data_IF_684570798624
#
_entry.id   IF_684570798624
#
_cell.length_a   1.000
_cell.length_b   1.000
_cell.length_c   1.000
_cell.angle_alpha   90.00
_cell.angle_beta   90.00
_cell.angle_gamma   90.00
#
_symmetry.space_group_name_H-M   'P 1'
#
loop_
_entity.id
_entity.type
_entity.pdbx_description
1 polymer ?
#
# COMPACT_ATOMS: atom_id res chain seq x y z
N UNK A 1 34.28 8.10 21.44
CA UNK A 1 33.00 8.70 22.36
C UNK A 1 31.62 8.24 21.95
N UNK A 2 30.94 7.43 22.48
CA UNK A 2 29.63 7.06 21.95
C UNK A 2 28.32 7.70 22.95
N UNK A 3 28.02 8.94 22.02
CA UNK A 3 27.05 9.94 21.97
C UNK A 3 25.89 8.55 23.01
N UNK A 4 25.92 8.50 24.20
CA UNK A 4 24.38 8.03 24.67
C UNK A 4 23.57 9.18 24.19
N UNK A 5 22.02 8.61 23.13
CA UNK A 5 20.96 8.79 23.17
C UNK A 5 20.40 9.33 24.28
N UNK A 6 19.72 10.34 24.23
CA UNK A 6 18.91 10.71 25.53
C UNK A 6 17.84 9.97 25.65
N UNK A 7 17.14 9.54 26.55
CA UNK A 7 15.75 8.56 26.79
C UNK A 7 14.57 9.58 25.89
N UNK A 8 14.82 10.72 26.27
CA UNK A 8 13.52 11.58 25.69
C UNK A 8 13.80 11.47 23.98
N UNK A 9 14.65 11.40 23.31
CA UNK A 9 15.30 11.35 21.91
C UNK A 9 14.71 9.80 21.41
N UNK A 10 15.32 9.00 22.10
CA UNK A 10 14.54 7.47 21.80
C UNK A 10 12.80 7.19 21.90
N UNK A 11 12.46 7.73 23.05
CA UNK A 11 11.08 8.24 23.41
C UNK A 11 10.29 9.00 22.16
N UNK A 12 10.56 9.55 21.94
CA UNK A 12 10.39 10.76 20.38
C UNK A 12 10.18 10.03 19.24
N UNK A 13 11.20 8.95 19.11
CA UNK A 13 11.29 8.24 17.90
C UNK A 13 10.55 7.01 17.84
N UNK A 14 10.21 6.49 18.93
CA UNK A 14 9.27 5.29 19.21
C UNK A 14 7.88 6.23 19.15
N UNK A 15 7.61 6.70 19.18
CA UNK A 15 6.01 7.52 19.20
C UNK A 15 5.96 8.13 18.05
N UNK A 16 7.42 8.21 16.79
CA UNK A 16 7.14 8.69 15.41
C UNK A 16 6.81 7.29 14.58
N UNK A 17 7.66 7.07 15.15
CA UNK A 17 7.34 5.14 14.24
C UNK A 17 5.90 4.42 14.53
N UNK A 18 5.66 4.80 15.61
CA UNK A 18 4.06 4.08 16.52
C UNK A 18 3.21 5.01 15.23
N UNK A 19 3.42 6.17 15.45
CA UNK A 19 2.24 6.98 14.56
C UNK A 19 2.73 6.71 12.84
N UNK A 20 3.60 6.49 12.58
CA UNK A 20 4.46 5.86 11.07
C UNK A 20 3.50 4.64 10.71
N UNK A 21 3.42 3.64 11.89
CA UNK A 21 2.63 2.74 11.85
C UNK A 21 0.84 2.38 12.18
N UNK A 22 0.73 3.46 12.26
CA UNK A 22 -0.80 3.51 12.05
C UNK A 22 -1.71 3.65 10.95
N UNK A 23 -2.03 1.88 10.75
CA UNK A 23 -2.97 1.59 9.29
C UNK A 23 -3.90 2.71 9.38
N UNK A 24 -4.36 3.41 8.11
CA UNK A 24 -5.01 4.40 7.75
C UNK A 24 -6.31 3.82 6.86
N UNK A 25 -5.99 2.61 6.17
CA UNK A 25 -6.99 1.81 5.45
C UNK A 25 -6.60 0.11 5.69
N UNK A 26 -7.71 -0.47 5.28
CA UNK A 26 -7.55 -2.29 5.45
C UNK A 26 -8.08 -2.45 4.19
N UNK A 27 -7.40 -3.71 3.22
CA UNK A 27 -8.14 -4.77 2.46
C UNK A 27 -9.65 -5.08 3.06
N UNK A 28 -10.62 -5.40 2.35
CA UNK A 28 -11.80 -6.00 2.55
C UNK A 28 -12.37 -7.21 3.52
N UNK A 29 -10.70 -8.05 3.52
CA UNK A 29 -10.80 -8.93 4.10
C UNK A 29 -9.98 -8.96 5.63
N UNK A 30 -9.25 -7.75 5.33
CA UNK A 30 -8.35 -7.16 6.57
C UNK A 30 -7.19 -7.60 6.26
N UNK A 31 -6.98 -8.48 5.32
CA UNK A 31 -5.28 -8.92 4.94
C UNK A 31 -4.47 -8.02 5.19
N UNK A 32 -4.56 -7.08 4.28
CA UNK A 32 -3.28 -5.81 4.04
C UNK A 32 -3.50 -4.46 4.17
N UNK A 33 -2.71 -3.73 5.41
CA UNK A 33 -3.12 -2.90 5.95
C UNK A 33 -2.53 -1.68 4.62
N UNK A 34 -2.79 -0.46 4.96
CA UNK A 34 -2.51 0.79 4.26
C UNK A 34 -2.09 1.80 5.08
N UNK A 35 -0.17 2.21 5.13
CA UNK A 35 -0.14 3.06 6.04
C UNK A 35 0.03 4.24 5.27
N UNK A 36 -0.31 5.63 6.13
CA UNK A 36 -0.15 7.10 5.05
C UNK A 36 1.22 7.12 4.82
N UNK A 37 1.89 6.58 4.63
CA UNK A 37 3.63 6.80 3.90
C UNK A 37 3.36 6.68 2.09
N UNK A 38 2.98 7.70 1.72
CA UNK A 38 3.70 7.15 0.47
C UNK A 38 5.26 7.00 -0.33
N UNK A 39 5.42 6.00 -0.88
CA UNK A 39 6.67 5.88 -1.30
C UNK A 39 6.56 5.85 -2.82
N UNK A 40 6.10 6.32 -3.70
CA UNK A 40 5.66 6.68 -5.02
C UNK A 40 4.70 7.10 -5.42
N UNK A 41 4.91 8.11 -6.37
CA UNK A 41 3.50 8.79 -7.42
C UNK A 41 4.02 9.16 -8.50
N UNK A 42 3.06 8.43 -9.95
CA UNK A 42 3.19 8.70 -10.87
C UNK A 42 1.85 9.43 -11.74
N UNK A 43 1.65 9.43 -12.88
CA UNK A 43 0.42 9.91 -13.18
C UNK A 43 -0.92 9.39 -13.31
N UNK A 44 -0.76 8.46 -12.98
CA UNK A 44 -2.28 7.46 -13.07
C UNK A 44 -2.21 6.57 -11.21
N UNK A 45 -1.20 6.52 -10.83
CA UNK A 45 -1.26 5.71 -9.45
C UNK A 45 -0.30 6.37 -8.46
N UNK A 46 -0.46 6.26 -7.07
CA UNK A 46 0.23 6.68 -5.62
C UNK A 46 0.26 4.92 -5.28
N UNK A 47 1.68 5.05 -5.03
CA UNK A 47 1.76 4.13 -3.86
C UNK A 47 2.39 4.04 -2.40
N UNK A 48 1.64 3.52 -2.00
CA UNK A 48 1.66 3.66 -0.47
C UNK A 48 2.30 2.41 0.19
N UNK A 49 3.47 2.33 1.37
CA UNK A 49 3.38 1.28 2.47
C UNK A 49 2.51 0.66 2.90
N UNK A 50 2.67 -1.01 2.72
CA UNK A 50 1.54 -1.43 3.36
C UNK A 50 1.89 -2.53 4.33
N UNK A 51 1.69 -3.68 4.93
CA UNK A 51 1.82 -4.97 5.57
C UNK A 51 0.93 -5.80 5.05
N UNK A 52 0.92 -7.27 4.79
CA UNK A 52 0.51 -7.93 4.76
C UNK A 52 0.47 -8.64 6.16
N UNK A 53 -0.88 -9.29 7.03
CA UNK A 53 -0.48 -9.27 8.34
C UNK A 53 -0.45 -10.64 8.71
N UNK A 54 -0.78 -11.42 7.48
CA UNK A 54 -0.39 -12.85 7.11
C UNK A 54 0.88 -13.47 7.60
N UNK A 55 1.70 -12.93 6.51
CA UNK A 55 2.98 -12.98 6.41
C UNK A 55 4.01 -11.86 7.25
N UNK A 56 3.45 -10.83 7.66
CA UNK A 56 4.13 -9.84 8.19
C UNK A 56 5.26 -8.77 7.29
N UNK A 57 4.71 -9.25 6.28
CA UNK A 57 6.02 -8.52 4.95
C UNK A 57 5.27 -7.33 4.98
N UNK A 58 6.11 -6.41 4.68
CA UNK A 58 5.87 -4.97 3.90
C UNK A 58 5.55 -5.08 2.31
N UNK A 59 4.24 -4.22 2.33
CA UNK A 59 3.72 -4.35 1.04
C UNK A 59 3.52 -3.14 0.25
N UNK A 60 3.68 -2.97 -1.13
CA UNK A 60 2.69 -1.41 -1.92
C UNK A 60 1.82 -1.77 -2.20
N UNK A 61 0.67 -0.49 -1.47
CA UNK A 61 -0.32 -0.27 -1.53
C UNK A 61 -0.40 0.52 -2.53
N UNK A 62 -1.01 -0.14 -3.76
CA UNK A 62 -1.40 0.80 -4.98
C UNK A 62 -3.02 1.15 -5.12
N UNK A 63 -2.74 2.90 -5.15
CA UNK A 63 -4.21 3.25 -5.37
C UNK A 63 -4.06 3.69 -6.90
N UNK A 64 -5.24 3.68 -7.50
CA UNK A 64 -5.26 3.91 -8.98
C UNK A 64 -6.07 4.77 -9.41
N UNK A 65 -6.04 6.12 -9.55
CA UNK A 65 -7.38 6.97 -10.06
C UNK A 65 -8.02 6.56 -11.38
N UNK A 66 -9.47 6.19 -11.63
CA UNK A 66 -9.89 5.15 -12.78
C UNK A 66 -10.88 6.30 -13.14
N UNK A 67 -11.15 7.25 -12.59
CA UNK A 67 -12.14 8.50 -12.62
C UNK A 67 -12.33 8.97 -14.07
N UNK A 68 -10.96 9.44 -14.48
CA UNK A 68 -10.40 10.01 -15.35
C UNK A 68 -10.54 9.03 -16.94
N UNK A 69 -10.46 7.62 -16.79
CA UNK A 69 -10.69 6.85 -17.48
C UNK A 69 -11.55 6.53 -18.52
N UNK A 70 -11.47 6.33 -19.59
CA UNK A 70 -12.79 6.19 -20.67
C UNK A 70 -13.18 4.51 -20.41
N UNK A 71 -14.35 3.90 -21.08
CA UNK A 71 -14.89 2.97 -20.97
C UNK A 71 -13.67 1.53 -21.29
N UNK A 72 -12.65 2.16 -22.66
CA UNK A 72 -11.58 0.78 -23.50
C UNK A 72 -10.65 1.01 -22.47
N UNK A 73 -10.17 2.26 -21.65
CA UNK A 73 -9.15 2.24 -20.95
C UNK A 73 -9.51 1.26 -19.77
N UNK A 74 -10.31 1.35 -19.26
CA UNK A 74 -10.73 1.08 -18.03
C UNK A 74 -11.25 -0.84 -18.13
N UNK A 75 -11.71 -0.95 -19.06
CA UNK A 75 -11.60 -2.86 -20.20
C UNK A 75 -9.91 -3.16 -19.97
N UNK A 76 -9.66 -2.25 -20.91
CA UNK A 76 -7.64 -2.87 -20.74
C UNK A 76 -6.34 -3.18 -19.11
N UNK A 77 -7.18 -2.09 -18.79
CA UNK A 77 -6.88 -2.05 -16.91
C UNK A 77 -7.42 -3.21 -15.91
N UNK A 78 -8.74 -3.54 -16.77
CA UNK A 78 -9.49 -5.12 -15.38
C UNK A 78 -8.47 -5.57 -16.22
N UNK A 79 -8.56 -5.89 -17.50
CA UNK A 79 -7.93 -7.45 -18.07
C UNK A 79 -6.26 -7.82 -17.98
N UNK A 80 -5.36 -6.56 -17.42
CA UNK A 80 -4.45 -6.19 -17.30
C UNK A 80 -4.00 -6.69 -15.59
N UNK A 81 -5.11 -6.40 -14.60
CA UNK A 81 -5.23 -6.89 -13.49
C UNK A 81 -5.03 -8.38 -13.20
N UNK A 82 -6.20 -9.25 -13.94
CA UNK A 82 -6.89 -10.03 -14.32
C UNK A 82 -5.53 -10.98 -14.41
N UNK A 83 -4.59 -10.79 -15.56
CA UNK A 83 -3.75 -11.59 -15.98
C UNK A 83 -2.33 -11.38 -14.82
N UNK A 84 -2.42 -10.17 -13.95
CA UNK A 84 -1.49 -10.22 -12.75
C UNK A 84 -1.85 -10.89 -12.04
N UNK A 85 -3.16 -11.49 -11.60
CA UNK A 85 -2.97 -12.09 -10.32
C UNK A 85 -2.55 -13.37 -10.88
N UNK A 86 -3.07 -14.11 -11.94
CA UNK A 86 -2.30 -15.44 -12.35
C UNK A 86 -0.35 -15.62 -12.41
N UNK A 87 0.27 -14.46 -12.35
CA UNK A 87 1.49 -14.34 -12.64
C UNK A 87 2.12 -14.68 -10.93
N UNK A 88 3.13 -15.72 -11.37
CA UNK A 88 4.31 -16.39 -10.26
C UNK A 88 5.06 -16.51 -10.66
N UNK A 89 6.63 -15.78 -10.34
CA UNK A 89 7.46 -15.97 -11.27
C UNK A 89 8.84 -15.17 -9.74
N UNK A 90 9.57 -15.68 -9.40
CA UNK A 90 10.68 -15.18 -8.89
C UNK A 90 11.18 -13.84 -9.34
N UNK A 91 11.20 -13.81 -10.74
CA UNK A 91 11.78 -12.68 -11.21
C UNK A 91 11.13 -11.43 -11.61
N UNK A 92 9.66 -12.05 -11.25
CA UNK A 92 8.10 -10.70 -11.23
C UNK A 92 7.68 -10.29 -9.97
N UNK A 93 7.93 -9.31 -9.65
CA UNK A 93 6.94 -8.72 -8.49
C UNK A 93 5.62 -9.49 -8.33
N UNK A 94 5.08 -9.97 -7.01
CA UNK A 94 3.97 -11.02 -6.91
C UNK A 94 3.04 -9.82 -6.99
N UNK A 95 2.11 -9.93 -7.34
CA UNK A 95 0.60 -9.34 -7.44
C UNK A 95 0.01 -10.24 -6.45
N UNK A 96 -0.63 -9.72 -5.21
CA UNK A 96 -1.53 -10.18 -3.97
C UNK A 96 -3.02 -10.37 -4.73
N UNK A 97 -3.63 -8.98 -4.56
CA UNK A 97 -4.92 -9.09 -4.75
C UNK A 97 -5.09 -7.50 -5.54
N UNK A 98 -6.41 -7.06 -5.77
CA UNK A 98 -6.84 -5.93 -6.18
C UNK A 98 -8.85 -5.79 -5.81
N UNK A 99 -8.67 -4.67 -5.43
CA UNK A 99 -10.21 -4.47 -5.11
C UNK A 99 -10.76 -3.20 -5.54
N UNK A 100 -11.84 -2.73 -5.58
CA UNK A 100 -12.51 -1.08 -5.35
C UNK A 100 -12.95 -0.51 -4.28
N UNK A 101 -12.13 0.34 -4.10
CA UNK A 101 -12.26 1.39 -2.90
C UNK A 101 -14.09 1.63 -3.22
N UNK A 102 -15.02 1.33 -1.87
CA UNK A 102 -16.46 1.81 -2.20
C UNK A 102 -16.40 3.06 -2.16
N UNK A 103 -17.62 4.16 -2.30
CA UNK A 103 -17.61 5.11 -2.39
C UNK A 103 -17.43 5.29 -0.55
N UNK A 104 -16.08 6.43 -0.56
CA UNK A 104 -15.73 6.72 1.04
C UNK A 104 -17.19 7.58 1.46
N UNK A 105 -17.83 7.22 2.40
CA UNK A 105 -18.82 7.89 3.12
C UNK A 105 -17.86 9.70 3.42
N UNK A 106 -18.24 10.48 3.04
CA UNK A 106 -17.88 11.63 3.66
C UNK A 106 -17.88 12.16 5.15
#
# INVERSE_FOLDING_TARGET
SVSEELPWQRKKEEEQDEEEMKAVASSPDGRFLKFNIEIGRGSFKTVYRGLDTETTVEVAWCELQTLRLSRSERQRFNEEVEMLKGLQHPNIVRFFDSWKSGPRGQ
#
